data_IF_503828513583
#
_entry.id   IF_503828513583
#
_cell.length_a   1.000
_cell.length_b   1.000
_cell.length_c   1.000
_cell.angle_alpha   90.00
_cell.angle_beta   90.00
_cell.angle_gamma   90.00
#
_symmetry.space_group_name_H-M   'P 1'
#
loop_
_entity.id
_entity.type
_entity.pdbx_description
1 polymer ?
#
# COMPACT_ATOMS: atom_id res chain seq x y z
N UNK A 1 -4.31 11.88 18.68
CA UNK A 1 -3.85 10.61 19.20
C UNK A 1 -2.58 10.48 18.97
N UNK A 2 -1.53 9.71 19.77
CA UNK A 2 -0.08 9.75 19.21
C UNK A 2 -0.01 7.83 19.03
N UNK A 3 0.95 8.38 17.73
CA UNK A 3 0.93 6.65 17.13
C UNK A 3 1.79 5.95 17.52
N UNK A 4 3.15 6.35 18.40
CA UNK A 4 3.83 6.12 18.71
C UNK A 4 4.67 5.29 17.65
N UNK A 5 5.27 6.34 16.29
CA UNK A 5 5.98 6.05 15.31
C UNK A 5 7.52 5.85 15.17
N UNK A 6 7.60 7.51 16.53
CA UNK A 6 8.77 7.96 16.13
C UNK A 6 10.17 6.89 16.08
N UNK A 7 10.94 7.12 15.47
CA UNK A 7 12.00 6.31 15.22
C UNK A 7 11.55 4.83 14.80
N UNK A 8 10.29 4.36 14.37
CA UNK A 8 10.26 3.09 13.41
C UNK A 8 10.94 3.29 12.17
N UNK A 9 11.13 2.04 11.30
CA UNK A 9 11.55 1.74 10.17
C UNK A 9 10.88 1.29 9.35
N UNK A 10 10.29 2.10 7.85
CA UNK A 10 9.36 1.34 7.27
C UNK A 10 9.91 1.03 5.89
N UNK A 11 8.88 0.41 5.09
CA UNK A 11 9.15 0.50 3.78
C UNK A 11 7.94 0.29 3.10
N UNK A 12 7.89 1.02 1.88
CA UNK A 12 6.95 1.51 1.03
C UNK A 12 7.15 0.95 -0.52
N UNK A 13 6.06 0.29 -1.18
CA UNK A 13 6.31 -0.07 -2.22
C UNK A 13 5.47 0.75 -3.37
N UNK A 14 6.27 1.59 -4.96
CA UNK A 14 4.86 2.40 -4.82
C UNK A 14 5.10 3.69 -4.69
N UNK A 15 6.13 4.24 -3.84
CA UNK A 15 5.66 5.24 -2.89
C UNK A 15 6.49 6.64 -3.63
N UNK A 16 6.49 6.74 -4.83
CA UNK A 16 7.08 7.88 -6.25
C UNK A 16 6.28 8.72 -6.11
N UNK A 17 5.32 8.45 -6.50
CA UNK A 17 3.85 9.34 -6.15
C UNK A 17 2.34 8.87 -5.76
N UNK A 18 1.29 9.38 -5.14
CA UNK A 18 -0.45 8.91 -5.09
C UNK A 18 -0.27 8.42 -3.91
N UNK A 19 -0.91 7.08 -3.51
CA UNK A 19 -1.28 6.63 -2.14
C UNK A 19 -0.08 6.09 -1.33
N UNK A 20 0.87 5.69 -2.01
CA UNK A 20 2.26 5.42 -1.67
C UNK A 20 3.04 5.95 -1.45
N UNK A 21 3.19 7.24 -2.38
CA UNK A 21 3.78 8.71 -1.67
C UNK A 21 3.38 9.25 -0.29
N UNK A 22 2.21 9.14 -0.61
CA UNK A 22 1.86 10.11 0.87
C UNK A 22 1.72 9.02 2.19
N UNK A 23 1.43 7.87 2.06
CA UNK A 23 1.91 7.19 3.26
C UNK A 23 3.67 7.10 3.59
N UNK A 24 4.24 7.55 2.84
CA UNK A 24 5.70 7.53 3.01
C UNK A 24 5.83 9.24 3.64
N UNK A 25 5.92 9.99 2.97
CA UNK A 25 5.04 11.28 3.86
C UNK A 25 4.70 11.31 4.99
N UNK A 26 3.40 10.43 5.19
CA UNK A 26 2.88 10.51 6.58
C UNK A 26 3.47 9.62 7.54
N UNK A 27 3.96 8.90 7.65
CA UNK A 27 5.05 8.04 8.40
C UNK A 27 6.79 8.51 8.53
N UNK A 28 6.91 9.31 7.69
CA UNK A 28 7.99 10.22 7.78
C UNK A 28 7.41 11.73 8.83
N UNK A 29 6.46 12.09 8.35
CA UNK A 29 6.10 13.03 9.25
C UNK A 29 5.72 12.50 10.78
N UNK A 30 5.48 11.43 10.92
CA UNK A 30 5.50 10.42 12.19
C UNK A 30 6.58 10.46 13.30
N UNK A 31 7.57 11.07 12.22
CA UNK A 31 8.77 10.18 12.79
C UNK A 31 9.76 9.09 12.28
N UNK A 32 9.05 8.34 11.05
CA UNK A 32 9.71 7.17 10.82
C UNK A 32 11.13 7.57 9.84
N UNK A 33 12.24 6.36 10.03
CA UNK A 33 12.42 6.03 8.72
C UNK A 33 12.23 5.55 7.57
N UNK A 34 12.14 6.03 6.29
CA UNK A 34 11.58 5.64 5.14
C UNK A 34 11.78 4.83 4.19
N UNK A 35 12.26 3.79 3.78
CA UNK A 35 12.43 3.23 2.60
C UNK A 35 11.70 2.91 0.89
N UNK A 36 11.74 3.77 0.41
CA UNK A 36 10.81 3.73 -0.76
C UNK A 36 11.52 2.97 -1.88
N UNK A 37 10.33 2.70 -2.99
CA UNK A 37 11.02 2.11 -4.36
C UNK A 37 9.90 2.80 -5.32
N UNK A 38 10.72 2.53 -6.71
CA UNK A 38 9.30 2.84 -7.86
C UNK A 38 10.25 2.40 -8.75
N UNK A 39 9.58 2.70 -10.17
CA UNK A 39 10.41 2.53 -11.38
C UNK A 39 11.17 3.37 -11.85
N UNK A 40 10.93 4.55 -11.69
CA UNK A 40 11.30 6.19 -12.07
C UNK A 40 12.15 6.95 -10.99
N UNK A 41 13.53 6.39 -11.26
CA UNK A 41 14.92 6.82 -10.42
C UNK A 41 14.41 7.81 -10.53
N UNK A 42 14.59 9.34 -11.16
CA UNK A 42 14.36 10.66 -10.91
C UNK A 42 13.13 11.12 -10.07
N UNK A 43 11.96 10.75 -9.69
CA UNK A 43 11.16 10.72 -8.83
C UNK A 43 11.26 9.93 -7.59
N UNK A 44 12.01 8.78 -7.48
CA UNK A 44 12.24 8.64 -6.55
C UNK A 44 13.40 9.08 -5.56
N UNK A 45 14.32 9.34 -6.48
CA UNK A 45 15.38 10.62 -5.49
C UNK A 45 15.09 11.85 -5.11
N UNK A 46 14.04 12.35 -6.02
CA UNK A 46 13.49 13.25 -5.29
C UNK A 46 12.02 12.95 -4.40
N UNK A 47 11.89 12.20 -3.89
CA UNK A 47 11.22 11.64 -3.14
C UNK A 47 11.86 11.48 -1.73
N UNK A 48 12.79 10.82 -2.23
CA UNK A 48 13.84 10.69 -0.91
C UNK A 48 14.15 11.97 -0.25
N UNK A 49 14.96 12.87 -1.31
CA UNK A 49 15.01 14.09 -0.81
C UNK A 49 14.33 15.00 -0.08
N UNK A 50 12.54 14.49 -0.35
CA UNK A 50 11.47 15.69 0.02
C UNK A 50 11.29 14.52 2.02
N UNK A 51 11.49 13.33 2.01
CA UNK A 51 11.55 12.28 2.96
C UNK A 51 12.53 12.94 4.03
N UNK A 52 13.69 12.87 3.52
CA UNK A 52 15.38 14.08 4.34
C UNK A 52 15.17 14.77 4.92
N UNK A 53 14.40 16.01 4.01
CA UNK A 53 13.96 17.19 4.36
C UNK A 53 12.90 17.62 5.40
N UNK A 54 11.93 16.32 6.00
CA UNK A 54 11.16 16.26 7.55
C UNK A 54 12.02 16.16 8.61
N UNK A 55 13.32 15.42 8.26
CA UNK A 55 14.39 15.23 9.21
C UNK A 55 14.41 13.58 9.45
N UNK A 56 13.95 13.06 8.87
CA UNK A 56 13.94 11.49 9.15
C UNK A 56 15.29 10.92 8.41
N UNK A 57 15.39 9.84 8.24
CA UNK A 57 16.44 8.69 7.60
C UNK A 57 15.45 8.32 5.92
N UNK A 58 15.96 8.38 5.14
CA UNK A 58 15.36 7.85 3.59
C UNK A 58 16.38 7.24 3.29
N UNK A 59 15.31 5.88 2.19
CA UNK A 59 16.39 5.76 1.50
C UNK A 59 15.42 5.34 0.23
N UNK A 60 15.95 5.16 -0.74
CA UNK A 60 15.03 4.75 -2.00
C UNK A 60 15.94 4.21 -3.39
N UNK A 61 15.76 3.42 -4.48
CA UNK A 61 16.12 2.52 -5.40
C UNK A 61 15.29 2.39 -6.49
N UNK A 62 15.21 2.82 -7.59
CA UNK A 62 14.45 2.16 -9.15
C UNK A 62 14.58 0.90 -8.94
N UNK A 63 13.65 0.37 -8.49
CA UNK A 63 12.80 -1.25 -8.90
C UNK A 63 11.46 -1.59 -9.61
N UNK A 64 11.85 -2.32 -10.58
CA UNK A 64 10.08 -3.06 -10.88
C UNK A 64 9.84 -4.14 -9.78
N UNK A 65 9.08 -4.10 -9.04
CA UNK A 65 8.44 -5.15 -8.32
C UNK A 65 8.27 -6.42 -8.83
N UNK A 66 7.69 -6.70 -10.76
CA UNK A 66 8.11 -7.42 -11.12
C UNK A 66 8.70 -8.32 -11.35
N UNK A 67 10.06 -7.59 -11.12
CA UNK A 67 11.46 -8.23 -10.61
C UNK A 67 11.43 -8.95 -9.25
N UNK A 68 11.40 -10.31 -9.49
CA UNK A 68 11.10 -10.49 -8.00
C UNK A 68 12.69 -10.51 -7.29
N UNK A 69 13.91 -10.94 -8.19
CA UNK A 69 15.00 -10.87 -7.45
C UNK A 69 15.38 -9.32 -7.09
N UNK A 70 15.08 -8.73 -7.67
CA UNK A 70 15.99 -6.96 -7.47
C UNK A 70 14.88 -6.46 -6.31
N UNK A 71 13.42 -6.68 -5.84
CA UNK A 71 12.40 -6.44 -5.15
C UNK A 71 13.37 -7.07 -3.98
N UNK A 72 13.54 -8.31 -3.99
CA UNK A 72 13.93 -8.78 -2.25
C UNK A 72 15.54 -7.98 -2.14
N UNK A 73 16.05 -7.90 -2.86
CA UNK A 73 17.37 -7.03 -2.82
C UNK A 73 17.35 -6.12 -2.46
N UNK A 74 16.51 -5.12 -3.06
CA UNK A 74 16.00 -3.82 -2.56
C UNK A 74 15.26 -4.03 -0.75
N UNK A 75 14.73 -4.81 -1.03
CA UNK A 75 14.51 -5.04 1.00
C UNK A 75 15.09 -5.35 1.95
N UNK A 76 16.39 -5.93 1.75
CA UNK A 76 17.56 -6.12 2.12
C UNK A 76 18.56 -4.75 2.38
N UNK A 77 18.50 -4.78 1.32
CA UNK A 77 19.06 -3.27 1.06
C UNK A 77 18.33 -1.98 2.34
N UNK A 78 17.17 -1.78 1.83
CA UNK A 78 16.48 -1.09 2.55
C UNK A 78 16.33 -1.22 4.24
N UNK A 79 16.61 -2.37 4.65
CA UNK A 79 16.44 -2.81 5.87
C UNK A 79 17.73 -2.70 6.64
N UNK A 80 18.88 -2.82 5.64
CA UNK A 80 20.34 -2.42 6.32
C UNK A 80 20.30 -0.96 6.24
N UNK A 81 20.02 0.02 5.42
CA UNK A 81 20.32 1.12 5.25
C UNK A 81 19.80 1.82 6.45
N UNK A 82 18.35 1.62 6.23
CA UNK A 82 17.86 2.14 7.49
C UNK A 82 17.92 1.33 9.44
N UNK A 83 18.93 0.36 9.49
CA UNK A 83 18.99 -0.51 10.66
C UNK A 83 17.65 -0.74 11.51
N UNK A 84 17.32 -1.27 10.28
CA UNK A 84 16.10 -2.98 10.34
C UNK A 84 15.12 -2.23 9.69
N UNK A 85 13.78 -3.11 10.14
CA UNK A 85 12.12 -2.78 9.91
C UNK A 85 11.13 -2.80 10.65
N UNK A 86 9.80 -2.31 10.76
CA UNK A 86 9.16 -2.21 11.89
C UNK A 86 7.69 -2.27 11.05
N UNK A 87 7.89 -2.20 9.93
CA UNK A 87 6.62 -1.50 8.72
C UNK A 87 7.14 -2.02 7.71
N UNK A 88 5.82 -2.77 7.09
CA UNK A 88 6.23 -3.14 5.76
C UNK A 88 4.27 -2.66 4.87
N UNK A 89 4.58 -2.08 3.70
CA UNK A 89 3.62 -1.39 3.39
C UNK A 89 3.74 -1.65 1.58
N UNK A 90 3.46 -3.30 1.26
CA UNK A 90 3.04 -2.97 0.01
C UNK A 90 2.29 -2.35 -0.63
N UNK A 91 1.88 -1.99 -1.96
CA UNK A 91 0.86 -0.56 -2.22
C UNK A 91 1.04 -0.46 -3.74
N UNK A 92 2.18 -1.32 -4.37
CA UNK A 92 1.73 -1.38 -6.16
C UNK A 92 1.04 -1.78 -6.70
N UNK A 93 0.04 -1.44 -7.79
CA UNK A 93 -0.59 -2.12 -8.79
C UNK A 93 -0.23 -2.01 -10.02
N UNK A 94 -1.20 -3.18 -10.71
CA UNK A 94 -1.09 -2.93 -11.93
C UNK A 94 -2.36 -2.08 -12.62
N UNK A 95 -3.28 -2.05 -11.85
CA UNK A 95 -4.38 -0.98 -12.23
C UNK A 95 -5.34 -1.94 -13.58
N UNK A 96 -4.88 -3.33 -13.72
CA UNK A 96 -6.09 -4.19 -15.03
C UNK A 96 -5.57 -3.78 -15.97
N UNK A 97 -4.03 -3.33 -16.45
CA UNK A 97 -3.59 -2.62 -17.65
C UNK A 97 -3.91 -3.73 -18.68
N UNK A 98 -4.51 -4.04 -19.97
CA UNK A 98 -4.99 -4.63 -20.73
C UNK A 98 -5.77 -5.68 -21.15
N UNK A 99 -6.04 -7.00 -21.74
CA UNK A 99 -6.99 -8.12 -21.50
C UNK A 99 -6.25 -9.09 -22.02
N UNK A 100 -6.89 -10.25 -21.45
CA UNK A 100 -6.17 -11.68 -22.20
C UNK A 100 -5.23 -12.35 -21.09
N UNK A 101 -4.72 -13.38 -21.17
CA UNK A 101 -3.60 -13.94 -20.53
C UNK A 101 -2.47 -13.22 -19.91
N UNK A 102 -2.20 -12.23 -20.70
CA UNK A 102 -1.01 -11.14 -20.80
C UNK A 102 -1.44 -9.91 -19.22
N UNK A 103 -2.98 -9.81 -19.21
CA UNK A 103 -2.94 -8.60 -18.01
C UNK A 103 -3.09 -9.38 -17.09
N UNK A 104 -3.48 -11.13 -16.92
CA UNK A 104 -3.83 -12.19 -15.94
C UNK A 104 -2.37 -12.28 -15.40
N UNK A 105 -1.47 -12.27 -16.57
CA UNK A 105 0.17 -12.76 -15.99
C UNK A 105 0.49 -11.61 -14.86
N UNK A 106 0.49 -10.22 -15.61
CA UNK A 106 1.05 -9.09 -15.63
C UNK A 106 0.21 -8.58 -13.74
N UNK A 107 -0.90 -8.62 -13.81
CA UNK A 107 -1.44 -8.79 -12.05
C UNK A 107 -1.20 -9.96 -11.36
N UNK A 108 -1.09 -10.92 -12.15
CA UNK A 108 -0.24 -12.21 -10.92
C UNK A 108 1.29 -11.16 -10.39
N UNK A 109 1.83 -10.88 -11.30
CA UNK A 109 3.43 -10.45 -10.82
C UNK A 109 2.95 -9.19 -9.85
N UNK A 110 2.60 -8.21 -10.53
CA UNK A 110 2.49 -6.92 -9.74
C UNK A 110 1.46 -6.91 -8.99
N UNK A 111 0.37 -7.37 -8.87
CA UNK A 111 -0.76 -7.20 -7.53
C UNK A 111 -0.76 -8.14 -6.53
N UNK A 112 -0.29 -9.48 -6.94
CA UNK A 112 -0.14 -10.17 -5.87
C UNK A 112 1.18 -10.78 -5.58
N UNK A 113 2.00 -11.00 -6.25
CA UNK A 113 3.55 -12.02 -5.93
C UNK A 113 4.20 -10.90 -5.32
N UNK A 114 4.38 -9.74 -6.38
CA UNK A 114 5.35 -8.35 -5.36
C UNK A 114 4.77 -8.39 -3.65
N UNK A 115 3.57 -8.48 -3.57
CA UNK A 115 3.00 -8.32 -2.25
C UNK A 115 3.77 -9.85 -1.53
N UNK A 116 3.81 -10.28 -1.51
CA UNK A 116 4.42 -12.16 -1.38
C UNK A 116 6.15 -11.85 -1.33
N UNK A 117 6.90 -11.45 -1.90
CA UNK A 117 7.67 -11.31 -2.26
C UNK A 117 8.34 -10.44 -1.23
N UNK A 118 7.86 -9.03 -1.24
CA UNK A 118 7.97 -8.22 -0.06
C UNK A 118 7.66 -8.61 1.08
N UNK A 119 6.82 -8.96 1.56
CA UNK A 119 6.30 -9.31 3.11
C UNK A 119 7.74 -10.80 3.62
N UNK A 120 7.78 -11.97 2.28
CA UNK A 120 8.55 -13.03 2.95
C UNK A 120 10.33 -12.29 2.95
N UNK A 121 10.52 -11.55 2.12
CA UNK A 121 12.22 -10.70 2.57
C UNK A 121 12.25 -9.96 3.11
N UNK A 122 11.12 -9.62 4.29
CA UNK A 122 10.84 -8.82 5.01
C UNK A 122 10.69 -9.46 6.64
N UNK A 123 10.34 -10.76 6.29
CA UNK A 123 9.81 -11.45 7.91
C UNK A 123 11.43 -11.54 8.64
N UNK A 124 12.96 -11.36 8.58
CA UNK A 124 13.59 -11.79 9.25
C UNK A 124 13.38 -10.43 9.93
N UNK A 125 13.87 -9.52 9.94
CA UNK A 125 13.87 -8.14 9.88
C UNK A 125 12.67 -7.55 10.76
N UNK A 126 11.25 -7.83 10.57
CA UNK A 126 10.07 -7.78 11.33
C UNK A 126 9.86 -8.92 12.38
N UNK A 127 10.68 -10.09 12.40
CA UNK A 127 10.96 -10.76 14.00
C UNK A 127 11.95 -10.14 14.78
N UNK A 128 12.77 -9.36 14.04
CA UNK A 128 13.72 -8.88 15.11
C UNK A 128 13.55 -7.48 15.58
N UNK A 129 12.27 -6.95 14.99
CA UNK A 129 11.71 -5.77 15.41
C UNK A 129 11.14 -5.75 16.81
N UNK A 130 10.40 -7.28 17.25
CA UNK A 130 9.27 -7.86 17.85
C UNK A 130 8.38 -7.13 18.14
N UNK A 131 7.89 -6.16 17.13
CA UNK A 131 6.45 -5.74 17.15
C UNK A 131 6.29 -5.23 15.50
N UNK A 132 6.69 -6.19 14.77
CA UNK A 132 6.51 -5.69 13.36
C UNK A 132 5.14 -5.77 12.91
N UNK A 133 4.61 -4.78 11.88
CA UNK A 133 3.49 -4.35 11.15
C UNK A 133 3.08 -4.73 10.09
N UNK A 134 2.75 -5.30 8.93
CA UNK A 134 2.55 -5.27 7.29
C UNK A 134 1.00 -4.53 7.23
N UNK A 135 1.04 -3.84 6.04
CA UNK A 135 0.02 -3.46 5.96
C UNK A 135 -0.20 -3.09 4.23
N UNK A 136 -1.18 -3.96 4.07
CA UNK A 136 -1.37 -4.23 2.62
C UNK A 136 -2.32 -3.40 2.03
N UNK A 137 -1.65 -2.38 0.95
CA UNK A 137 -3.00 -1.65 0.23
C UNK A 137 -3.91 -2.78 -0.91
N UNK A 138 -4.95 -2.97 -0.97
CA UNK A 138 -5.62 -3.72 -1.58
C UNK A 138 -7.17 -2.79 -2.01
N UNK A 139 -7.74 -2.46 -2.27
CA UNK A 139 -9.28 -2.02 -3.26
C UNK A 139 -10.15 -2.48 -2.71
N UNK A 140 -11.74 -1.92 -2.79
CA UNK A 140 -13.09 -2.59 -2.16
C UNK A 140 -13.59 -2.81 -3.66
N UNK A 141 -12.93 -3.39 -5.06
CA UNK A 141 -13.28 -3.66 -5.92
C UNK A 141 -12.86 -4.75 -5.99
N UNK A 142 -12.12 -5.49 -4.72
CA UNK A 142 -11.72 -7.06 -4.13
C UNK A 142 -13.23 -7.49 -3.22
N UNK A 143 -14.17 -7.01 -3.17
CA UNK A 143 -15.31 -7.25 -2.32
C UNK A 143 -16.30 -7.15 -2.65
N UNK A 144 -16.72 -5.93 -3.70
CA UNK A 144 -18.25 -5.39 -4.23
C UNK A 144 -17.64 -6.00 -5.99
N UNK A 145 -18.52 -6.48 -6.52
CA UNK A 145 -19.00 -6.75 -8.06
C UNK A 145 -19.25 -5.21 -8.61
N UNK A 146 -18.32 -4.63 -9.38
CA UNK A 146 -18.57 -3.43 -9.52
C UNK A 146 -18.25 -3.20 -11.54
N UNK A 147 -18.16 -1.90 -11.87
CA UNK A 147 -17.61 -1.78 -13.06
C UNK A 147 -16.46 -2.72 -13.87
N UNK A 148 -15.86 -2.84 -12.87
CA UNK A 148 -14.07 -3.43 -12.59
C UNK A 148 -14.05 -4.73 -12.74
N UNK A 149 -14.04 -5.25 -13.86
CA UNK A 149 -14.16 -6.95 -13.88
C UNK A 149 -12.76 -7.46 -14.19
N UNK A 150 -12.19 -8.82 -14.14
CA UNK A 150 -11.20 -9.47 -14.40
C UNK A 150 -10.09 -9.32 -13.70
N UNK A 151 -8.32 -9.38 -13.91
CA UNK A 151 -7.54 -9.45 -12.79
C UNK A 151 -7.40 -9.35 -11.64
N UNK A 152 -7.03 -7.88 -11.97
CA UNK A 152 -7.54 -6.66 -11.08
C UNK A 152 -8.04 -6.96 -9.20
N UNK A 153 -9.11 -7.00 -9.30
CA UNK A 153 -10.04 -6.80 -8.68
C UNK A 153 -9.86 -8.21 -7.81
N UNK A 154 -9.83 -9.84 -9.11
CA UNK A 154 -9.41 -11.08 -8.54
C UNK A 154 -8.37 -11.13 -7.82
N UNK A 155 -6.95 -10.54 -8.16
CA UNK A 155 -5.87 -10.72 -7.54
C UNK A 155 -5.79 -9.84 -6.28
N UNK A 156 -6.05 -8.67 -6.40
CA UNK A 156 -6.58 -8.01 -5.05
C UNK A 156 -7.59 -8.84 -4.19
N UNK A 157 -8.31 -9.59 -4.17
CA UNK A 157 -9.18 -10.28 -3.73
C UNK A 157 -8.51 -11.47 -2.85
N UNK A 158 -7.35 -12.36 -3.76
CA UNK A 158 -6.39 -13.15 -3.21
C UNK A 158 -4.92 -12.38 -2.25
N UNK A 159 -4.83 -11.30 -2.53
CA UNK A 159 -4.55 -10.43 -1.18
C UNK A 159 -5.15 -10.20 -0.26
N UNK A 160 -6.46 -9.91 0.57
CA UNK A 160 -7.15 -9.63 1.71
C UNK A 160 -7.05 -11.76 2.32
N UNK A 161 -7.20 -12.05 1.30
CA UNK A 161 -7.32 -13.63 1.73
C UNK A 161 -5.60 -14.12 2.71
N UNK A 162 -4.89 -13.67 1.82
CA UNK A 162 -3.58 -13.77 2.07
C UNK A 162 -3.29 -12.92 3.52
N UNK A 163 -3.41 -11.74 3.53
CA UNK A 163 -3.27 -11.31 4.53
C UNK A 163 -3.63 -11.95 6.11
N UNK A 164 -5.26 -12.22 5.93
CA UNK A 164 -5.71 -12.73 6.73
C UNK A 164 -5.00 -13.69 7.46
N UNK A 165 -4.57 -15.06 6.09
CA UNK A 165 -3.53 -16.02 6.65
C UNK A 165 -2.48 -15.76 7.70
N UNK A 166 -1.89 -14.89 7.05
CA UNK A 166 -0.25 -14.07 7.32
C UNK A 166 -0.90 -13.38 8.69
N UNK A 167 -1.61 -13.05 8.87
CA UNK A 167 -1.64 -12.40 10.20
C UNK A 167 -2.41 -13.64 11.54
N UNK A 168 -2.75 -14.92 11.05
CA UNK A 168 -2.98 -15.81 12.19
C UNK A 168 -1.35 -16.67 12.13
N UNK A 169 -0.92 -16.73 11.30
CA UNK A 169 0.66 -17.41 11.21
C UNK A 169 1.76 -16.98 12.38
N UNK A 170 1.50 -15.22 11.73
CA UNK A 170 2.72 -14.21 12.58
C UNK A 170 2.23 -13.84 13.32
N UNK A 171 1.13 -13.56 14.32
CA UNK A 171 0.78 -13.51 15.57
C UNK A 171 1.78 -13.90 16.78
N UNK A 172 1.93 -15.51 17.20
CA UNK A 172 3.06 -15.59 17.32
C UNK A 172 4.16 -14.78 17.91
N UNK A 173 4.55 -14.63 16.71
CA UNK A 173 6.26 -13.48 16.28
C UNK A 173 5.77 -11.80 16.69
N UNK A 174 4.93 -11.65 17.11
CA UNK A 174 4.61 -10.29 17.52
C UNK A 174 4.34 -9.28 16.32
N UNK A 175 4.11 -9.83 14.86
CA UNK A 175 3.99 -9.09 14.06
C UNK A 175 2.69 -9.26 13.52
N UNK A 176 1.99 -7.87 12.71
CA UNK A 176 0.66 -7.98 12.76
C UNK A 176 0.07 -7.30 11.72
N UNK A 177 -0.62 -8.48 10.89
CA UNK A 177 -0.71 -8.19 9.43
C UNK A 177 -2.28 -7.67 8.97
N UNK A 178 -2.55 -6.52 8.62
CA UNK A 178 -3.79 -5.89 8.43
C UNK A 178 -3.83 -5.27 6.71
N UNK A 179 -4.98 -4.92 5.99
CA UNK A 179 -5.40 -4.79 4.93
C UNK A 179 -6.02 -3.07 5.02
N UNK A 180 -5.55 -2.02 3.78
CA UNK A 180 -6.29 -1.17 3.68
C UNK A 180 -7.06 -0.77 2.50
N UNK A 181 -8.56 -1.03 2.25
CA UNK A 181 -9.07 -1.11 0.63
C UNK A 181 -9.72 0.44 0.48
N UNK A 182 -8.93 1.27 -0.25
CA UNK A 182 -9.35 1.91 -0.87
C UNK A 182 -10.75 2.14 -1.56
N UNK A 183 -11.69 3.33 -1.32
CA UNK A 183 -12.38 3.02 -2.43
C UNK A 183 -11.80 3.97 -3.46
N UNK A 184 -13.16 4.88 -4.54
CA UNK A 184 -12.44 6.07 -5.39
C UNK A 184 -11.59 6.93 -4.77
N UNK A 185 -10.07 7.02 -5.07
CA UNK A 185 -9.28 7.92 -4.17
C UNK A 185 -8.82 9.01 -5.71
N UNK A 186 -9.03 10.27 -5.50
CA UNK A 186 -8.69 11.24 -6.78
C UNK A 186 -7.00 11.40 -6.64
N UNK A 187 -6.78 11.65 -8.04
CA UNK A 187 -5.13 12.28 -7.80
C UNK A 187 -5.31 12.37 -8.81
N UNK A 188 -4.47 14.01 -9.14
CA UNK A 188 -4.46 14.11 -10.25
C UNK A 188 -3.81 13.83 -11.24
N UNK A 189 -3.06 13.16 -11.18
CA UNK A 189 -1.98 12.72 -12.36
C UNK A 189 -1.96 11.14 -12.26
N UNK A 190 -3.15 10.69 -11.82
CA UNK A 190 -4.22 9.59 -11.44
C UNK A 190 -5.03 9.18 -12.74
N UNK A 191 -5.49 7.61 -12.11
CA UNK A 191 -6.39 7.16 -13.17
C UNK A 191 -7.61 8.24 -13.11
N UNK A 192 -8.33 8.56 -11.74
CA UNK A 192 -9.10 9.55 -11.75
C UNK A 192 -9.01 10.58 -12.22
N UNK A 193 -7.97 11.15 -12.06
CA UNK A 193 -7.34 12.94 -13.01
C UNK A 193 -7.79 12.34 -14.50
N UNK A 194 -7.13 11.10 -14.92
CA UNK A 194 -7.33 10.64 -16.46
C UNK A 194 -8.72 10.75 -16.88
N UNK A 195 -9.26 9.69 -15.57
CA UNK A 195 -11.05 10.04 -16.34
C UNK A 195 -11.74 11.06 -16.20
N UNK A 196 -11.24 12.07 -15.53
CA UNK A 196 -12.06 13.70 -15.14
C UNK A 196 -11.84 14.11 -16.15
N UNK A 197 -10.83 14.39 -17.13
CA UNK A 197 -10.26 14.48 -18.64
C UNK A 197 -11.18 14.43 -19.80
N UNK A 198 -10.88 12.91 -19.96
CA UNK A 198 -10.66 12.05 -21.05
C UNK A 198 -12.60 11.51 -21.22
N UNK A 199 -12.97 11.40 -20.10
CA UNK A 199 -14.66 10.89 -20.39
C UNK A 199 -15.02 11.52 -18.63
N UNK A 200 -15.31 12.88 -19.02
CA UNK A 200 -15.91 13.27 -17.34
C UNK A 200 -17.53 13.28 -17.36
N UNK A 201 -18.08 12.50 -17.84
CA UNK A 201 -19.48 11.23 -17.74
C UNK A 201 -19.26 10.28 -17.06
N UNK A 202 -18.57 9.65 -17.05
CA UNK A 202 -18.37 8.73 -16.42
C UNK A 202 -17.51 8.87 -15.04
N UNK A 203 -16.70 9.73 -15.02
CA UNK A 203 -15.87 10.95 -13.79
C UNK A 203 -16.86 10.97 -12.74
N UNK A 204 -18.21 11.83 -13.40
CA UNK A 204 -19.70 11.97 -12.94
C UNK A 204 -20.25 11.34 -12.48
N UNK A 205 -20.20 10.43 -12.91
CA UNK A 205 -21.21 8.79 -12.41
C UNK A 205 -20.48 8.40 -11.51
N UNK A 206 -19.04 7.94 -11.43
CA UNK A 206 -18.28 7.62 -9.96
C UNK A 206 -18.07 8.61 -9.18
N UNK A 207 -18.75 9.69 -9.22
CA UNK A 207 -18.45 10.66 -8.26
C UNK A 207 -19.89 10.74 -7.54
N UNK A 208 -21.27 10.38 -8.60
CA UNK A 208 -22.20 10.71 -7.85
C UNK A 208 -22.45 8.96 -7.02
N UNK A 209 -21.89 7.88 -7.44
CA UNK A 209 -22.23 6.89 -7.08
C UNK A 209 -21.48 7.04 -5.46
N UNK A 210 -20.55 7.58 -4.97
CA UNK A 210 -20.28 7.93 -3.72
C UNK A 210 -21.43 8.32 -2.36
N UNK A 211 -21.73 8.00 -1.93
CA UNK A 211 -22.43 8.51 -0.70
C UNK A 211 -22.16 9.33 -0.02
N UNK A 212 -20.71 9.57 0.63
CA UNK A 212 -20.42 11.33 1.09
C UNK A 212 -20.00 12.30 0.09
N UNK A 213 -20.49 11.96 -1.50
CA UNK A 213 -20.41 13.40 -2.53
C UNK A 213 -19.11 13.82 -2.84
N UNK A 214 -18.59 13.08 -2.56
CA UNK A 214 -16.87 13.04 -3.16
C UNK A 214 -16.03 11.66 -3.56
N UNK A 215 -14.45 12.18 -3.88
CA UNK A 215 -13.53 11.11 -4.14
C UNK A 215 -13.10 11.27 -3.07
N UNK A 216 -12.53 10.42 -2.35
CA UNK A 216 -11.72 10.36 -1.12
C UNK A 216 -9.78 10.66 -1.36
N UNK A 217 -9.34 11.23 -0.08
CA UNK A 217 -7.74 11.50 -0.96
C UNK A 217 -6.98 10.67 -0.46
N UNK A 218 -5.43 10.71 -0.88
CA UNK A 218 -4.72 9.92 -0.94
C UNK A 218 -4.11 10.35 0.76
N UNK A 219 -3.65 11.17 1.13
CA UNK A 219 -3.86 11.41 2.57
C UNK A 219 -5.10 10.71 3.93
N UNK A 220 -6.19 10.37 3.15
CA UNK A 220 -7.52 9.72 4.15
C UNK A 220 -6.68 8.30 4.17
N UNK A 221 -6.32 7.75 3.07
CA UNK A 221 -5.71 5.83 3.31
C UNK A 221 -4.24 6.15 3.91
N UNK A 222 -3.42 7.42 3.62
CA UNK A 222 -2.05 7.06 4.44
C UNK A 222 -2.47 7.06 6.02
N UNK A 223 -3.43 7.80 6.03
CA UNK A 223 -3.76 8.35 7.86
C UNK A 223 -4.25 6.97 8.59
N UNK A 224 -4.93 6.12 7.53
CA UNK A 224 -5.59 4.51 7.83
C UNK A 224 -4.45 3.79 8.09
N UNK A 225 -3.44 3.70 6.90
CA UNK A 225 -2.54 3.41 6.91
C UNK A 225 -1.38 3.27 7.89
N UNK A 226 -1.37 4.46 8.41
CA UNK A 226 -0.37 5.10 9.80
C UNK A 226 -0.90 4.16 11.01
N UNK A 227 -1.90 4.66 11.12
CA UNK A 227 -2.81 3.80 12.26
C UNK A 227 -2.85 2.01 11.97
N UNK A 228 -2.82 1.21 11.56
CA UNK A 228 -2.56 0.27 11.21
C UNK A 228 -1.41 -0.01 11.34
N UNK A 229 0.02 0.23 10.78
CA UNK A 229 0.96 0.48 11.04
C UNK A 229 1.56 0.65 12.37
N UNK A 230 1.13 1.37 13.28
CA UNK A 230 1.44 2.05 14.80
C UNK A 230 1.24 1.13 15.68
N UNK A 231 1.94 1.10 17.30
CA UNK A 231 1.24 0.68 18.25
C UNK A 231 0.14 1.17 18.72
N UNK A 232 -0.55 1.99 18.27
CA UNK A 232 -1.84 2.51 18.63
C UNK A 232 -2.92 1.45 18.58
N UNK A 233 -2.44 0.65 17.33
CA UNK A 233 -3.21 -0.51 16.88
C UNK A 233 -2.94 -2.04 17.07
N UNK A 234 -1.61 -1.52 17.99
CA UNK A 234 -1.13 -3.39 19.00
C UNK A 234 -2.10 -4.27 18.82
N UNK A 235 -3.59 -4.34 19.14
CA UNK A 235 -4.31 -5.18 18.82
C UNK A 235 -5.62 -5.63 18.11
N UNK A 236 -4.82 -4.72 17.19
CA UNK A 236 -5.38 -5.11 15.68
C UNK A 236 -4.92 -5.52 14.35
N UNK A 237 -5.46 -6.90 14.45
CA UNK A 237 -4.11 -8.03 12.81
C UNK A 237 -5.91 -8.83 12.25
N UNK A 238 -5.32 -8.96 10.85
CA UNK A 238 -6.13 -9.54 10.03
C UNK A 238 -7.55 -9.08 9.86
N UNK A 239 -7.18 -7.40 10.22
CA UNK A 239 -8.30 -6.73 9.71
C UNK A 239 -8.45 -6.29 8.01
N UNK A 240 -9.40 -6.15 7.20
CA UNK A 240 -9.33 -5.19 6.23
C UNK A 240 -10.49 -4.04 6.48
N UNK A 241 -9.79 -2.73 6.43
CA UNK A 241 -10.26 -1.52 6.94
C UNK A 241 -10.33 -0.94 4.99
N UNK A 242 -11.95 -0.55 4.80
CA UNK A 242 -12.12 0.30 4.05
C UNK A 242 -12.32 1.64 4.01
N UNK A 243 -11.64 1.98 3.31
CA UNK A 243 -11.66 4.04 2.67
C UNK A 243 -11.78 4.35 1.72
N UNK A 244 -13.09 3.98 1.54
CA UNK A 244 -14.14 4.41 0.91
C UNK A 244 -15.42 5.40 0.59
N UNK A 245 -15.56 5.97 1.59
CA UNK A 245 -16.81 6.62 2.26
C UNK A 245 -18.08 5.87 1.89
N UNK A 246 -18.41 4.68 1.89
CA UNK A 246 -19.46 4.01 1.99
C UNK A 246 -19.85 3.86 0.69
N UNK A 247 -18.87 3.46 0.01
CA UNK A 247 -19.04 3.35 -1.62
C UNK A 247 -19.37 1.64 -1.56
N UNK A 248 -18.91 1.05 -0.80
CA UNK A 248 -18.77 -0.25 -0.53
C UNK A 248 -20.20 -1.02 -0.24
N UNK A 249 -21.42 -1.30 -0.24
CA UNK A 249 -22.80 -1.85 0.18
C UNK A 249 -22.35 -2.92 0.80
N UNK A 250 -22.70 -3.31 1.99
CA UNK A 250 -22.48 -4.46 2.72
C UNK A 250 -22.23 -4.37 4.26
N UNK A 251 -22.42 -5.79 5.07
CA UNK A 251 -22.07 -6.31 6.37
C UNK A 251 -20.68 -6.57 6.38
N UNK A 252 -19.15 -5.96 6.68
CA UNK A 252 -18.16 -6.98 6.69
C UNK A 252 -18.38 -7.72 7.98
N UNK A 253 -18.16 -9.19 7.85
CA UNK A 253 -17.83 -9.95 8.78
C UNK A 253 -17.17 -10.60 9.33
#
# INVERSE_FOLDING_TARGET
>A
MELGLSGKKAIITGASRGIGRQVAETLAGEGCAVGICARGADAVAATVAELEAKGVPAFGRAVDVADGPALRTWVRDAAEALGGLDVVVPNVSALGAGEGDEAWRMSFEVDLMHTVRTVEAALPFLKQSGAGAVVVVATVAAHDTGPFEGPYPTLKAALVRYAAGMAAELAPDGIRVNVVSPGTIYIEDGFWGAVERDNPEFFAGALASNPMGRMGTPEEVARAVAFLASPASSFTSGTNLLVDGVLTRGVQY
#
